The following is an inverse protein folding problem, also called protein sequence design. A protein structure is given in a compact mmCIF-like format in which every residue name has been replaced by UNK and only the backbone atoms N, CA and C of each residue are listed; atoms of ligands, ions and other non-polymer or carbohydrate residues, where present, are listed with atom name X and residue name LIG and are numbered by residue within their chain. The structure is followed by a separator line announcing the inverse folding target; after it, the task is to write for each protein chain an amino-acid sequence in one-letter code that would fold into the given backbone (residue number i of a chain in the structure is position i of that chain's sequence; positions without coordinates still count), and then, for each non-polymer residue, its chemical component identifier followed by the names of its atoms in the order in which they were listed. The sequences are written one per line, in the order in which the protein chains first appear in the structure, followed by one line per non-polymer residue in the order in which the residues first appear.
data_IF_012075327215
#
_entry.id   IF_012075327215
#
_cell.length_a   1.000
_cell.length_b   1.000
_cell.length_c   1.000
_cell.angle_alpha   90.00
_cell.angle_beta   90.00
_cell.angle_gamma   90.00
#
_symmetry.space_group_name_H-M   'P 1'
#
loop_
_entity.id
_entity.type
_entity.pdbx_description
1 polymer ?
#
# COMPACT_ATOMS: atom_id res chain seq x y z
N UNK A 1 -4.49 1.18 -2.36
CA UNK A 1 -5.91 0.91 -3.25
C UNK A 1 -5.75 1.89 -4.70
N UNK A 2 -4.84 1.48 -5.75
CA UNK A 2 -5.46 2.10 -7.30
C UNK A 2 -6.70 2.68 -7.29
N UNK A 3 -7.25 3.85 -7.37
CA UNK A 3 -8.82 4.18 -7.67
C UNK A 3 -8.86 4.54 -9.23
N UNK A 4 -9.15 3.61 -9.97
CA UNK A 4 -9.83 3.32 -11.29
C UNK A 4 -10.26 4.86 -11.64
N UNK A 5 -9.95 5.23 -12.82
CA UNK A 5 -10.26 6.60 -13.73
C UNK A 5 -11.08 6.46 -13.91
N UNK A 6 -12.26 7.57 -13.82
CA UNK A 6 -13.33 7.65 -14.72
C UNK A 6 -13.33 7.35 -15.98
N UNK A 7 -14.05 7.23 -16.83
CA UNK A 7 -14.19 7.39 -18.34
C UNK A 7 -14.34 8.60 -18.89
N UNK A 8 -14.61 9.73 -18.15
CA UNK A 8 -14.61 11.20 -18.61
C UNK A 8 -13.50 11.85 -17.54
N UNK A 9 -12.21 11.55 -17.61
CA UNK A 9 -11.04 11.75 -16.47
C UNK A 9 -11.64 12.88 -15.37
N UNK A 10 -12.48 13.10 -14.69
CA UNK A 10 -13.32 13.27 -12.99
C UNK A 10 -12.66 12.38 -12.05
N UNK A 11 -12.18 13.00 -11.42
CA UNK A 11 -11.97 12.45 -10.27
C UNK A 11 -13.49 11.32 -9.73
N UNK A 12 -12.85 9.68 -9.84
CA UNK A 12 -13.95 9.50 -9.27
C UNK A 12 -14.05 9.74 -7.51
N UNK A 13 -16.25 9.72 -7.58
CA UNK A 13 -16.53 10.03 -6.49
C UNK A 13 -16.31 8.64 -5.24
N UNK A 14 -15.35 8.74 -4.72
CA UNK A 14 -15.05 7.75 -3.88
C UNK A 14 -16.14 6.97 -2.45
N UNK A 15 -16.72 8.55 -2.07
CA UNK A 15 -17.92 8.00 -1.31
C UNK A 15 -18.93 7.09 -1.87
N UNK A 16 -19.48 7.51 -2.85
CA UNK A 16 -20.01 7.16 -4.07
C UNK A 16 -20.11 5.67 -4.29
N UNK A 17 -18.97 5.08 -4.47
CA UNK A 17 -18.12 3.57 -4.72
C UNK A 17 -18.79 2.95 -3.89
N UNK A 18 -18.52 3.78 -2.03
CA UNK A 18 -18.53 2.49 -0.91
C UNK A 18 -19.93 2.62 -0.46
N UNK A 19 -20.91 3.88 -0.71
CA UNK A 19 -22.20 3.93 -0.66
C UNK A 19 -23.00 2.70 -1.28
N UNK A 20 -23.09 3.18 -2.69
CA UNK A 20 -23.93 2.40 -3.51
C UNK A 20 -23.68 0.83 -3.81
N UNK A 21 -24.20 -0.11 -2.97
CA UNK A 21 -24.36 -1.39 -3.40
C UNK A 21 -24.50 -2.11 -4.95
N UNK A 22 -25.06 -1.31 -5.58
CA UNK A 22 -25.49 -1.56 -6.99
C UNK A 22 -24.73 -1.10 -8.13
N UNK A 23 -23.22 -0.31 -7.23
CA UNK A 23 -22.03 -0.23 -8.72
C UNK A 23 -21.27 -1.49 -8.68
N UNK A 24 -21.31 -2.06 -9.85
CA UNK A 24 -20.53 -2.95 -9.86
C UNK A 24 -18.85 -2.97 -9.48
N UNK A 25 -18.51 -3.10 -8.28
CA UNK A 25 -17.30 -3.26 -7.37
C UNK A 25 -16.13 -3.42 -8.99
N UNK A 26 -16.41 -4.66 -9.23
CA UNK A 26 -15.49 -5.41 -9.57
C UNK A 26 -14.75 -4.80 -10.88
N UNK A 27 -15.63 -3.58 -11.73
CA UNK A 27 -14.90 -2.54 -12.62
C UNK A 27 -13.87 -1.59 -11.80
N UNK A 28 -13.77 -1.19 -10.92
CA UNK A 28 -13.32 -0.33 -9.86
C UNK A 28 -12.36 -0.58 -9.20
N UNK A 29 -12.23 -1.82 -8.20
CA UNK A 29 -11.40 -2.42 -7.41
C UNK A 29 -10.94 -3.38 -8.15
N UNK A 30 -9.46 -3.44 -7.68
CA UNK A 30 -8.62 -4.55 -8.30
C UNK A 30 -9.32 -6.12 -7.84
N UNK A 31 -9.92 -6.38 -8.89
CA UNK A 31 -10.34 -8.12 -8.44
C UNK A 31 -8.55 -8.93 -8.05
N UNK A 32 -8.99 -9.58 -7.27
CA UNK A 32 -7.61 -10.75 -6.86
C UNK A 32 -7.99 -12.01 -7.17
N UNK A 33 -8.08 -12.16 -8.63
CA UNK A 33 -7.91 -13.20 -9.87
C UNK A 33 -6.73 -13.42 -9.99
N UNK A 34 -6.69 -15.00 -9.56
CA UNK A 34 -5.22 -15.81 -9.67
C UNK A 34 -4.21 -15.13 -11.09
N UNK A 35 -3.20 -15.08 -10.25
CA UNK A 35 -2.05 -14.07 -11.54
C UNK A 35 -2.10 -12.43 -11.12
N UNK A 36 -3.10 -11.98 -10.24
CA UNK A 36 -2.81 -10.62 -10.01
C UNK A 36 -2.52 -10.30 -8.40
N UNK A 37 -1.32 -9.82 -8.09
CA UNK A 37 -0.62 -9.13 -7.00
C UNK A 37 -0.84 -7.75 -6.63
N UNK A 38 -0.69 -7.29 -5.24
CA UNK A 38 -0.45 -5.75 -5.18
C UNK A 38 0.80 -5.52 -5.34
N UNK A 39 0.51 -4.11 -6.00
CA UNK A 39 2.28 -3.53 -6.84
C UNK A 39 1.77 -2.20 -5.74
N UNK A 40 3.44 -1.84 -5.34
CA UNK A 40 3.47 -0.56 -4.71
C UNK A 40 4.61 0.26 -5.16
N UNK A 41 4.63 1.52 -6.22
CA UNK A 41 5.79 2.16 -6.53
C UNK A 41 6.18 2.96 -5.71
N UNK A 42 7.16 3.15 -5.07
CA UNK A 42 7.67 4.26 -4.15
C UNK A 42 9.06 5.15 -5.40
N UNK A 43 8.80 6.74 -5.86
CA UNK A 43 10.11 7.64 -6.19
C UNK A 43 10.39 8.11 -5.23
N UNK A 44 12.24 7.81 -5.06
CA UNK A 44 12.35 7.81 -3.48
C UNK A 44 13.62 9.09 -4.22
N UNK A 45 13.76 10.39 -3.34
CA UNK A 45 15.22 11.39 -3.84
C UNK A 45 15.67 11.36 -2.74
N UNK A 46 16.71 11.72 -2.66
CA UNK A 46 17.45 11.92 -0.73
C UNK A 46 16.94 11.77 0.15
N UNK A 47 16.25 10.57 0.11
CA UNK A 47 15.81 9.80 1.29
C UNK A 47 14.15 10.06 1.40
N UNK A 48 13.76 11.07 0.56
CA UNK A 48 12.40 11.45 0.61
C UNK A 48 11.55 10.83 -0.34
N UNK A 49 9.58 10.80 0.04
CA UNK A 49 9.66 9.79 -0.89
C UNK A 49 8.60 11.25 -1.88
N UNK A 50 9.05 11.19 -2.96
CA UNK A 50 7.94 12.45 -4.23
C UNK A 50 6.92 11.39 -4.78
N UNK A 51 6.99 10.10 -4.73
CA UNK A 51 5.50 9.83 -5.53
C UNK A 51 5.53 8.67 -4.80
N UNK A 52 4.06 7.95 -4.66
CA UNK A 52 3.88 6.72 -4.24
C UNK A 52 2.60 6.25 -5.11
N UNK A 53 2.96 5.36 -6.12
CA UNK A 53 1.52 4.68 -7.14
C UNK A 53 0.96 3.35 -6.40
N UNK A 54 -0.04 3.23 -6.11
CA UNK A 54 -0.70 1.42 -5.53
C UNK A 54 -1.72 1.30 -6.67
N UNK A 55 -0.78 -0.25 -7.10
CA UNK A 55 -1.94 -0.86 -7.93
C UNK A 55 -1.45 -2.07 -8.40
N UNK A 56 -2.53 -2.73 -9.14
CA UNK A 56 -2.58 -4.28 -9.16
C UNK A 56 -2.11 -4.62 -10.52
N UNK A 57 -1.08 -5.74 -10.59
CA UNK A 57 -0.48 -6.04 -11.99
C UNK A 57 -0.46 -7.36 -12.12
N UNK A 58 -0.20 -7.95 -13.02
CA UNK A 58 -0.02 -9.52 -13.13
C UNK A 58 1.70 -9.45 -12.94
N UNK A 59 2.29 -9.86 -12.09
CA UNK A 59 3.71 -10.11 -11.90
C UNK A 59 4.17 -11.78 -11.66
N UNK A 60 5.49 -11.29 -12.71
CA UNK A 60 6.02 -12.53 -12.78
C UNK A 60 7.17 -13.16 -11.33
N UNK A 61 6.82 -12.82 -9.97
CA UNK A 61 7.18 -12.61 -9.03
C UNK A 61 6.44 -12.73 -7.75
N UNK A 62 7.06 -13.33 -6.56
CA UNK A 62 6.49 -13.67 -5.41
C UNK A 62 6.66 -12.05 -4.84
N UNK A 63 5.60 -12.38 -3.42
CA UNK A 63 6.23 -11.29 -2.51
C UNK A 63 7.58 -10.84 -2.06
N UNK A 64 7.86 -9.35 -2.37
CA UNK A 64 8.88 -8.57 -1.84
C UNK A 64 8.80 -7.40 -2.62
N UNK A 65 10.22 -6.96 -2.75
CA UNK A 65 10.94 -5.18 -3.20
C UNK A 65 12.07 -5.65 -3.74
N UNK A 66 11.87 -4.71 -5.06
CA UNK A 66 13.02 -4.75 -5.80
C UNK A 66 13.41 -3.22 -5.81
N UNK A 67 14.22 -2.46 -5.90
CA UNK A 67 14.95 -0.98 -5.73
C UNK A 67 15.95 -1.00 -6.89
N UNK A 68 15.40 0.02 -7.74
CA UNK A 68 16.60 0.64 -8.61
C UNK A 68 16.95 1.58 -8.40
N UNK A 69 18.29 2.19 -8.39
CA UNK A 69 18.93 3.75 -8.20
C UNK A 69 19.31 4.16 -9.96
N UNK A 70 18.05 5.16 -10.19
CA UNK A 70 18.45 6.14 -11.33
C UNK A 70 19.74 6.49 -11.39
N UNK A 71 20.53 6.98 -12.55
CA UNK A 71 21.87 7.69 -12.65
C UNK A 71 21.76 9.26 -12.25
N UNK A 72 20.62 9.37 -11.79
CA UNK A 72 19.72 10.56 -11.41
C UNK A 72 20.29 10.75 -9.89
N UNK A 73 20.25 9.80 -9.15
CA UNK A 73 20.14 9.60 -7.88
C UNK A 73 18.43 9.23 -7.33
N UNK A 74 17.64 9.36 -8.13
CA UNK A 74 16.60 9.11 -7.78
C UNK A 74 16.11 7.19 -7.83
N UNK A 75 15.80 7.09 -6.69
CA UNK A 75 15.45 5.43 -6.18
C UNK A 75 13.93 5.01 -6.66
N UNK A 76 13.58 3.92 -7.49
CA UNK A 76 12.50 3.42 -7.84
C UNK A 76 11.73 1.94 -6.48
N UNK A 77 11.49 2.13 -6.28
CA UNK A 77 10.96 0.75 -5.15
C UNK A 77 9.91 0.27 -5.66
N UNK A 78 9.90 -1.09 -6.03
CA UNK A 78 8.42 -1.70 -7.01
C UNK A 78 8.68 -2.96 -5.38
N UNK A 79 7.29 -2.81 -4.95
CA UNK A 79 6.77 -3.70 -4.04
C UNK A 79 5.81 -4.78 -4.16
N UNK A 80 5.81 -5.74 -4.28
CA UNK A 80 5.25 -7.22 -4.71
C UNK A 80 4.21 -7.85 -3.29
N UNK A 81 3.14 -7.72 -3.28
CA UNK A 81 2.38 -8.20 -2.22
C UNK A 81 1.56 -9.31 -2.81
N UNK A 82 0.73 -10.28 -2.40
CA UNK A 82 -0.05 -10.89 -2.37
C UNK A 82 -1.38 -11.26 -1.60
N UNK A 83 -2.32 -10.34 -2.15
CA UNK A 83 -3.34 -10.28 -0.59
C UNK A 83 -4.18 -11.66 -0.71
N UNK A 84 -5.07 -11.58 0.46
CA UNK A 84 -5.71 -12.57 0.85
C UNK A 84 -7.55 -12.29 0.72
N UNK A 85 -8.31 -13.16 -0.12
CA UNK A 85 -9.75 -12.91 -0.42
C UNK A 85 -10.17 -11.96 1.02
N UNK A 86 -11.20 -11.26 1.05
CA UNK A 86 -11.50 -11.03 2.43
C UNK A 86 -10.87 -10.04 3.39
N UNK A 87 -9.13 -10.04 3.09
CA UNK A 87 -8.57 -9.39 3.91
C UNK A 87 -8.47 -7.83 3.19
N UNK A 88 -7.78 -6.62 4.53
CA UNK A 88 -7.52 -5.50 3.37
C UNK A 88 -5.87 -5.47 2.79
N UNK A 89 -5.63 -5.09 1.40
CA UNK A 89 -4.95 -5.58 0.53
C UNK A 89 -3.54 -4.69 1.13
N UNK A 90 -2.51 -5.82 1.01
CA UNK A 90 -1.18 -5.29 1.64
C UNK A 90 -0.49 -4.83 1.32
N UNK A 91 -0.60 -3.92 0.80
CA UNK A 91 -0.40 -2.74 -0.10
C UNK A 91 -0.87 -1.25 0.34
N UNK A 92 -1.33 -1.74 1.38
CA UNK A 92 -1.99 -0.56 2.60
C UNK A 92 -1.06 0.28 3.36
N UNK A 93 -0.59 1.42 3.26
CA UNK A 93 0.26 1.92 3.94
C UNK A 93 -0.07 1.88 5.18
N UNK A 94 0.62 1.43 6.25
CA UNK A 94 0.54 1.43 7.83
C UNK A 94 0.16 2.85 7.81
N UNK A 95 -1.17 3.08 8.75
CA UNK A 95 -1.34 4.06 9.70
C UNK A 95 -0.23 4.37 10.15
N UNK A 96 0.10 5.11 10.76
CA UNK A 96 1.49 5.82 11.42
C UNK A 96 1.26 5.44 13.06
N UNK A 97 0.32 5.03 13.24
CA UNK A 97 -0.59 4.84 15.02
C UNK A 97 0.19 3.68 15.55
N UNK A 98 0.20 2.53 14.93
CA UNK A 98 0.66 1.17 15.61
C UNK A 98 2.04 0.97 16.07
N UNK A 99 3.46 1.75 15.20
CA UNK A 99 4.28 1.71 16.01
C UNK A 99 4.34 2.39 17.21
N UNK A 100 4.12 3.76 17.33
CA UNK A 100 3.69 4.58 18.80
C UNK A 100 3.47 3.73 20.02
N UNK A 101 2.40 2.62 20.03
CA UNK A 101 2.72 1.60 20.78
C UNK A 101 3.43 1.12 21.30
N UNK A 102 3.93 0.35 20.40
CA UNK A 102 4.91 -0.58 21.13
C UNK A 102 6.28 0.09 21.23
N UNK A 103 6.53 0.96 21.12
CA UNK A 103 7.62 1.93 21.49
C UNK A 103 7.38 2.16 23.39
N UNK A 104 6.37 2.30 23.66
CA UNK A 104 5.55 2.85 24.98
C UNK A 104 5.68 1.76 25.88
N UNK A 105 5.22 0.48 25.51
CA UNK A 105 5.26 -0.92 26.15
C UNK A 105 6.64 -1.06 26.38
N UNK A 106 7.40 -0.97 25.00
CA UNK A 106 9.09 -0.80 25.63
C UNK A 106 9.80 -0.41 26.96
N UNK A 107 9.66 1.27 27.13
CA UNK A 107 10.05 2.05 27.82
C UNK A 107 9.34 1.62 29.03
N UNK A 108 7.99 1.52 29.02
CA UNK A 108 7.59 0.96 30.54
C UNK A 108 7.76 -0.20 31.53
N UNK A 109 8.35 -1.44 30.39
CA UNK A 109 8.67 -2.61 30.81
C UNK A 109 10.10 -2.48 31.52
N UNK A 110 10.93 -1.48 30.62
CA UNK A 110 11.92 -1.23 31.00
C UNK A 110 12.30 -0.35 32.16
N UNK A 111 11.52 0.60 32.67
CA UNK A 111 11.35 1.14 33.80
C UNK A 111 11.05 0.54 34.77
N UNK A 112 9.83 -0.57 34.68
CA UNK A 112 9.60 -1.50 35.79
C UNK A 112 11.16 -2.28 36.04
N UNK A 113 11.55 -3.04 35.26
CA UNK A 113 12.88 -3.77 35.78
C UNK A 113 13.54 -2.87 36.07
N UNK A 114 14.23 -2.12 36.27
CA UNK A 114 14.83 -0.72 36.89
C UNK A 114 14.59 -0.40 37.97
N UNK A 115 13.35 -0.23 38.16
CA UNK A 115 13.16 -0.06 39.30
C UNK A 115 12.78 -0.67 40.17
N UNK A 116 13.01 -2.16 40.38
CA UNK A 116 12.52 -3.25 41.23
C UNK A 116 13.67 -3.85 41.42
#
# INVERSE_FOLDING_TARGET
MPLVVTPNDTVPNVKALWKNETLNREHYLCQMSPGYSCVKYSYIFKGGIQNITYMCAKVNNSNGCYRETQSTGMQVEACVCTSKLGLIPCNCSPTTQSQQILGWVIVLLSAFIVLK
#
